data_IF_959561581441
#
_entry.id   IF_959561581441
#
_cell.length_a   1.000
_cell.length_b   1.000
_cell.length_c   1.000
_cell.angle_alpha   90.00
_cell.angle_beta   90.00
_cell.angle_gamma   90.00
#
_symmetry.space_group_name_H-M   'P 1'
#
loop_
_entity.id
_entity.type
_entity.pdbx_description
1 polymer ?
#
# COMPACT_ATOMS: atom_id res chain seq x y z
N UNK A 1 14.42 19.08 1.80
CA UNK A 1 14.30 18.77 1.81
C UNK A 1 14.29 17.79 1.10
N UNK A 2 14.11 17.36 1.01
CA UNK A 2 14.49 16.86 0.32
C UNK A 2 14.12 16.15 -0.63
N UNK A 3 14.12 15.82 -0.60
CA UNK A 3 13.78 15.22 -1.49
C UNK A 3 14.06 15.01 -2.16
N UNK A 4 14.00 14.24 -2.03
CA UNK A 4 13.19 13.85 -2.00
C UNK A 4 12.65 12.55 -2.35
N UNK A 5 13.71 12.67 -1.74
CA UNK A 5 12.88 11.88 -1.25
C UNK A 5 11.54 11.69 -1.97
N UNK A 6 11.65 11.48 -2.51
CA UNK A 6 10.43 11.51 -3.27
C UNK A 6 9.63 10.73 -4.14
N UNK A 7 9.24 9.20 -3.26
CA UNK A 7 8.64 8.67 -3.78
C UNK A 7 7.22 9.18 -4.25
N UNK A 8 6.97 9.16 -5.49
CA UNK A 8 6.05 9.83 -6.12
C UNK A 8 4.80 8.45 -6.23
N UNK A 9 3.45 8.88 -5.68
CA UNK A 9 2.60 7.80 -5.71
C UNK A 9 1.77 7.74 -6.90
N UNK A 10 1.07 7.62 -7.27
CA UNK A 10 -0.25 8.29 -8.15
C UNK A 10 -1.09 8.26 -7.44
N UNK A 11 -2.56 9.31 -8.28
CA UNK A 11 -3.40 9.24 -6.85
C UNK A 11 -4.14 7.48 -7.36
N UNK A 12 -4.54 7.29 -6.05
CA UNK A 12 -4.97 5.81 -6.10
C UNK A 12 -5.77 5.60 -6.96
N UNK A 13 -6.72 6.40 -7.39
CA UNK A 13 -8.08 5.91 -8.70
C UNK A 13 -7.22 6.20 -10.46
N UNK A 14 -5.70 5.97 -9.77
CA UNK A 14 -4.88 6.53 -11.55
C UNK A 14 -4.47 5.22 -11.44
N UNK A 15 -4.16 4.38 -9.90
CA UNK A 15 -3.09 3.25 -10.34
C UNK A 15 -3.67 1.96 -10.73
N UNK A 16 -2.62 1.78 -11.78
CA UNK A 16 -3.02 1.00 -12.14
C UNK A 16 -2.47 -0.55 -12.72
N UNK A 17 -2.12 -0.80 -11.34
CA UNK A 17 -1.08 -1.84 -11.58
C UNK A 17 -2.24 -2.90 -10.15
N UNK A 18 -2.00 -3.95 -10.33
CA UNK A 18 -3.34 -5.09 -9.47
C UNK A 18 -2.60 -4.96 -7.88
N UNK A 19 -1.71 -5.11 -7.66
CA UNK A 19 -1.20 -4.51 -6.56
C UNK A 19 -0.06 -3.71 -6.38
N UNK A 20 0.17 -3.35 -4.92
CA UNK A 20 1.25 -2.39 -4.52
C UNK A 20 2.50 -2.80 -3.69
N UNK A 21 3.33 -2.01 -3.90
CA UNK A 21 4.83 -2.19 -2.71
C UNK A 21 4.15 -1.91 -0.95
N UNK A 22 4.97 -2.42 -0.16
CA UNK A 22 4.43 -1.76 0.97
C UNK A 22 4.38 0.00 1.49
N UNK A 23 5.53 0.08 1.07
CA UNK A 23 5.94 2.06 0.44
C UNK A 23 4.28 2.80 -0.02
N UNK A 24 3.94 2.19 -1.04
CA UNK A 24 2.34 3.04 -1.50
C UNK A 24 1.40 2.32 -0.77
N UNK A 25 1.18 1.14 -0.03
CA UNK A 25 0.20 1.00 0.52
C UNK A 25 0.01 1.65 1.33
N UNK A 26 1.52 1.95 2.82
CA UNK A 26 1.84 2.79 3.73
C UNK A 26 1.05 4.19 3.26
N UNK A 27 1.56 4.96 2.03
CA UNK A 27 1.17 6.24 2.03
C UNK A 27 -0.38 6.14 1.25
N UNK A 28 -1.08 5.36 0.89
CA UNK A 28 -2.47 5.61 1.04
C UNK A 28 -3.07 5.53 1.96
N UNK A 29 -2.72 4.40 2.56
CA UNK A 29 -2.74 4.51 4.18
C UNK A 29 -2.87 5.53 5.05
N UNK A 30 -1.87 6.39 4.65
CA UNK A 30 -1.75 6.96 5.76
C UNK A 30 -0.76 7.03 6.98
N UNK A 31 0.05 5.69 6.86
CA UNK A 31 0.48 4.68 8.08
C UNK A 31 2.38 5.14 7.66
N UNK A 32 2.86 4.78 9.05
CA UNK A 32 4.13 4.57 8.61
C UNK A 32 5.00 3.32 7.83
N UNK A 33 5.57 3.25 7.17
CA UNK A 33 6.15 2.31 6.50
C UNK A 33 6.34 1.03 7.41
N UNK A 34 6.91 1.47 8.93
CA UNK A 34 7.49 0.10 9.75
C UNK A 34 5.75 -0.19 10.35
N UNK A 35 4.56 0.94 10.24
CA UNK A 35 3.39 -0.18 10.84
C UNK A 35 3.06 -0.62 10.07
N UNK A 36 2.72 -0.93 8.54
CA UNK A 36 2.12 -1.34 7.25
C UNK A 36 2.79 -2.91 7.41
N UNK A 37 4.66 -2.73 8.02
CA UNK A 37 4.74 -4.28 7.68
C UNK A 37 4.65 -4.94 9.16
N UNK A 38 4.70 -4.19 10.37
CA UNK A 38 3.64 -4.94 11.57
C UNK A 38 2.62 -5.09 11.21
N UNK A 39 1.75 -5.09 10.73
CA UNK A 39 -0.31 -5.30 9.70
C UNK A 39 0.19 -6.47 9.25
N UNK A 40 1.50 -6.96 8.24
CA UNK A 40 1.58 -7.78 7.28
C UNK A 40 1.92 -8.67 8.51
N UNK A 41 3.18 -8.18 9.67
CA UNK A 41 3.40 -9.56 10.37
C UNK A 41 2.85 -10.38 11.20
N UNK A 42 2.03 -9.45 11.33
CA UNK A 42 0.68 -10.10 12.72
C UNK A 42 -0.39 -10.48 12.34
N UNK A 43 -0.55 -10.34 10.72
CA UNK A 43 -1.79 -10.79 10.07
C UNK A 43 -3.01 -9.55 10.68
N UNK A 44 -2.91 -8.28 11.38
CA UNK A 44 -3.65 -7.54 11.72
C UNK A 44 -4.27 -6.49 11.32
N UNK A 45 -3.56 -5.98 10.05
CA UNK A 45 -4.00 -4.95 9.31
C UNK A 45 -5.25 -5.16 8.28
N UNK A 46 -6.05 -3.99 7.70
CA UNK A 46 -7.44 -4.12 7.42
C UNK A 46 -7.32 -4.65 5.96
N UNK A 47 -6.15 -4.86 5.61
CA UNK A 47 -5.67 -5.50 4.37
C UNK A 47 -4.84 -7.11 4.65
N UNK A 48 -5.06 -8.22 3.98
CA UNK A 48 -4.09 -9.09 3.86
C UNK A 48 -3.16 -8.54 2.40
N UNK A 49 -2.15 -8.53 3.03
CA UNK A 49 -0.64 -8.86 2.32
C UNK A 49 -0.90 -10.00 1.52
N UNK A 50 -0.47 -10.42 -0.11
CA UNK A 50 0.49 -11.28 -0.94
C UNK A 50 1.75 -11.23 -0.92
N UNK A 51 2.27 -12.65 -0.42
CA UNK A 51 3.49 -12.25 -0.19
C UNK A 51 4.01 -13.28 -1.50
N UNK A 52 5.17 -12.23 -2.55
CA UNK A 52 5.50 -13.04 -4.11
C UNK A 52 6.68 -12.77 -3.75
N UNK A 53 7.36 -14.06 -4.15
CA UNK A 53 9.28 -14.05 -4.16
C UNK A 53 8.85 -13.51 -2.21
N UNK A 54 10.22 -12.81 -2.69
CA UNK A 54 10.35 -12.03 -1.41
C UNK A 54 9.85 -10.62 -0.96
N UNK A 55 8.68 -10.20 -1.29
CA UNK A 55 8.17 -9.12 -1.52
C UNK A 55 6.77 -9.12 -0.80
N UNK A 56 6.08 -8.25 -0.41
CA UNK A 56 4.74 -8.11 0.10
C UNK A 56 3.87 -7.40 -0.67
N UNK A 57 2.80 -8.09 -0.92
CA UNK A 57 2.19 -6.85 -2.15
C UNK A 57 0.95 -6.61 -2.15
N UNK A 58 0.11 -5.73 -1.38
CA UNK A 58 -0.98 -5.37 -1.82
C UNK A 58 -2.07 -5.19 -2.60
N UNK A 59 -3.32 -5.62 -2.35
CA UNK A 59 -3.97 -5.61 -3.65
C UNK A 59 -4.57 -4.65 -3.85
N UNK A 60 -4.45 -4.08 -4.99
CA UNK A 60 -5.04 -2.36 -5.16
C UNK A 60 -6.29 -2.44 -4.88
N UNK A 61 -7.14 -3.55 -5.31
CA UNK A 61 -8.69 -3.51 -5.45
C UNK A 61 -9.25 -3.10 -3.97
N UNK A 62 -8.56 -4.03 -3.08
CA UNK A 62 -8.49 -4.00 -1.60
C UNK A 62 -8.62 -2.35 -1.31
N UNK A 63 -7.34 -1.82 -1.73
CA UNK A 63 -6.89 -0.78 -0.71
C UNK A 63 -8.40 0.23 -1.31
N UNK A 64 -8.58 0.24 -2.88
CA UNK A 64 -9.72 1.15 -3.68
C UNK A 64 -10.98 0.99 -2.38
N UNK A 65 -11.31 -0.19 -2.12
CA UNK A 65 -12.47 -0.68 -1.60
C UNK A 65 -12.02 -0.19 -0.18
N UNK A 66 -11.42 -0.12 0.61
CA UNK A 66 -11.28 0.23 1.72
C UNK A 66 -11.36 1.51 2.14
N UNK A 67 -10.69 2.05 1.12
CA UNK A 67 -10.90 3.78 1.26
C UNK A 67 -11.98 4.74 0.35
N UNK A 68 -13.28 3.55 -0.27
CA UNK A 68 -13.96 4.17 -0.75
C UNK A 68 -13.81 4.87 -2.31
N UNK A 69 -12.60 4.76 -2.52
CA UNK A 69 -12.24 5.34 -3.86
C UNK A 69 -12.78 4.31 -5.12
N UNK A 70 -13.01 5.70 -6.15
CA UNK A 70 -13.75 4.85 -7.40
C UNK A 70 -12.80 4.02 -8.49
N UNK A 71 -13.61 3.30 -8.70
CA UNK A 71 -12.42 2.54 -9.56
C UNK A 71 -12.88 2.80 -11.24
#
# INVERSE_FOLDING_TARGET
MNLQTEQRFPPLQLETRPTVETAAYAHYLHMAVQTARAHACKGTGPIRPVKIGNRLHWPTAAIRELLGVAQ
#
